data_IF_051674235888
#
_entry.id   IF_051674235888
#
_cell.length_a   1.000
_cell.length_b   1.000
_cell.length_c   1.000
_cell.angle_alpha   90.00
_cell.angle_beta   90.00
_cell.angle_gamma   90.00
#
_symmetry.space_group_name_H-M   'P 1'
#
loop_
_entity.id
_entity.type
_entity.pdbx_description
1 polymer ?
#
# COMPACT_ATOMS: atom_id res chain seq x y z
N UNK A 1 -14.80 -41.91 -10.56
CA UNK A 1 -15.43 -40.78 -10.70
C UNK A 1 -16.25 -40.42 -9.23
N UNK A 2 -16.04 -40.29 -7.77
CA UNK A 2 -16.77 -39.58 -7.10
C UNK A 2 -16.60 -38.49 -7.21
N UNK A 3 -17.93 -37.61 -7.39
CA UNK A 3 -17.85 -36.03 -6.78
C UNK A 3 -17.88 -36.59 -5.58
N UNK A 4 -16.67 -36.02 -4.75
CA UNK A 4 -16.74 -34.99 -3.10
C UNK A 4 -17.74 -34.34 -3.23
N UNK A 5 -18.88 -35.07 -2.93
CA UNK A 5 -20.55 -33.85 -2.32
C UNK A 5 -20.22 -33.48 -1.26
N UNK A 6 -19.18 -32.07 -1.21
CA UNK A 6 -18.41 -31.34 -0.35
C UNK A 6 -19.76 -30.68 1.00
N UNK A 7 -20.98 -31.18 0.44
CA UNK A 7 -21.87 -30.86 1.45
C UNK A 7 -21.85 -31.04 2.95
N UNK A 8 -21.55 -32.35 2.69
CA UNK A 8 -21.77 -33.50 3.78
C UNK A 8 -20.67 -33.94 4.31
N UNK A 9 -19.31 -33.30 5.16
CA UNK A 9 -18.48 -33.43 5.79
C UNK A 9 -17.59 -32.45 6.24
N UNK A 10 -18.50 -31.16 6.87
CA UNK A 10 -17.85 -29.97 7.13
C UNK A 10 -18.95 -28.93 7.62
N UNK A 11 -19.12 -28.51 8.84
CA UNK A 11 -19.06 -27.23 9.56
C UNK A 11 -19.59 -25.99 9.03
N UNK A 12 -20.22 -26.66 8.12
CA UNK A 12 -21.21 -25.04 7.44
C UNK A 12 -22.62 -24.83 8.05
N UNK A 13 -22.41 -24.32 9.17
CA UNK A 13 -23.26 -23.60 9.74
C UNK A 13 -23.47 -22.17 8.68
N UNK A 14 -25.01 -22.48 8.21
CA UNK A 14 -25.37 -21.09 7.19
C UNK A 14 -25.32 -20.32 8.04
N UNK A 15 -24.24 -19.16 7.96
CA UNK A 15 -24.07 -18.17 8.86
C UNK A 15 -25.14 -17.27 8.08
N UNK A 16 -26.47 -17.14 8.50
CA UNK A 16 -27.61 -16.07 7.88
C UNK A 16 -26.53 -14.72 8.18
N UNK A 17 -26.44 -14.14 7.09
CA UNK A 17 -25.39 -12.81 7.31
C UNK A 17 -26.12 -11.86 7.98
N UNK A 18 -25.55 -11.30 9.06
CA UNK A 18 -26.17 -10.50 9.97
C UNK A 18 -25.27 -9.57 9.48
N UNK A 19 -25.99 -8.58 7.41
CA UNK A 19 -25.35 -7.48 7.98
C UNK A 19 -26.53 -5.74 8.15
N UNK A 20 -25.79 -5.34 8.52
CA UNK A 20 -24.55 -4.39 7.62
C UNK A 20 -23.03 -4.84 8.78
N UNK A 21 -21.93 -5.12 8.04
CA UNK A 21 -20.84 -5.46 8.80
C UNK A 21 -19.90 -4.21 9.21
N UNK A 22 -19.81 -3.82 10.60
CA UNK A 22 -18.74 -2.71 10.79
C UNK A 22 -17.25 -3.35 9.89
N UNK A 23 -16.65 -4.13 9.76
CA UNK A 23 -15.40 -4.98 9.28
C UNK A 23 -15.29 -6.03 8.49
N UNK A 24 -14.86 -6.04 7.72
CA UNK A 24 -14.86 -7.28 6.65
C UNK A 24 -13.31 -7.22 6.21
N UNK A 25 -12.78 -8.65 6.63
CA UNK A 25 -11.20 -9.28 6.53
C UNK A 25 -11.50 -9.96 5.51
N UNK A 26 -10.25 -9.94 4.51
CA UNK A 26 -9.70 -10.77 3.16
C UNK A 26 -8.33 -10.41 3.38
N UNK A 27 -8.11 -11.91 4.47
CA UNK A 27 -6.31 -11.60 4.54
C UNK A 27 -5.29 -13.23 4.15
N UNK A 28 -4.71 -12.76 3.25
CA UNK A 28 -3.83 -13.61 2.55
C UNK A 28 -5.22 -15.11 1.50
N UNK A 29 -5.85 -14.27 0.97
CA UNK A 29 -7.03 -15.12 0.53
C UNK A 29 -7.68 -14.79 -1.06
N UNK A 30 -7.83 -13.20 -1.26
CA UNK A 30 -8.04 -12.78 -2.48
C UNK A 30 -7.41 -13.05 -3.71
N UNK A 31 -6.41 -13.28 -3.40
CA UNK A 31 -5.26 -13.73 -4.96
C UNK A 31 -5.68 -15.19 -4.84
N UNK A 32 -5.87 -15.99 -3.80
CA UNK A 32 -6.07 -17.40 -4.27
C UNK A 32 -7.34 -17.72 -4.49
N UNK A 33 -8.57 -17.14 -4.28
CA UNK A 33 -9.60 -16.83 -5.02
C UNK A 33 -9.79 -17.06 -6.67
N UNK A 34 -10.68 -17.97 -7.20
CA UNK A 34 -10.50 -17.72 -8.72
C UNK A 34 -9.49 -17.31 -9.49
N UNK A 35 -8.50 -17.80 -9.52
CA UNK A 35 -7.11 -18.20 -9.30
C UNK A 35 -7.07 -18.44 -10.85
N UNK A 36 -7.74 -19.57 -11.12
CA UNK A 36 -8.25 -19.88 -12.78
C UNK A 36 -9.00 -19.66 -13.62
N UNK A 37 -9.58 -18.52 -13.13
CA UNK A 37 -10.41 -17.41 -13.94
C UNK A 37 -9.82 -17.16 -14.98
N UNK A 38 -10.52 -16.91 -16.62
CA UNK A 38 -10.27 -16.01 -17.48
C UNK A 38 -9.65 -15.04 -17.03
N UNK A 39 -10.71 -14.57 -16.06
CA UNK A 39 -9.93 -12.70 -16.02
C UNK A 39 -10.25 -12.78 -14.34
N UNK A 40 -9.24 -13.42 -13.63
CA UNK A 40 -9.25 -13.45 -11.97
C UNK A 40 -9.42 -11.81 -11.56
N UNK A 41 -8.78 -10.79 -12.35
CA UNK A 41 -9.15 -9.13 -11.62
C UNK A 41 -10.67 -9.10 -11.56
N UNK A 42 -11.33 -9.16 -12.68
CA UNK A 42 -12.41 -8.73 -12.87
C UNK A 42 -13.27 -9.76 -11.66
N UNK A 43 -13.29 -10.78 -11.53
CA UNK A 43 -14.36 -11.97 -10.62
C UNK A 43 -13.95 -11.25 -9.39
N UNK A 44 -12.72 -11.28 -9.15
CA UNK A 44 -12.03 -10.81 -7.45
C UNK A 44 -12.85 -8.81 -7.29
N UNK A 45 -12.70 -8.24 -7.94
CA UNK A 45 -13.51 -7.06 -8.09
C UNK A 45 -14.95 -6.92 -7.95
N UNK A 46 -15.89 -8.33 -8.87
CA UNK A 46 -16.72 -8.27 -8.25
C UNK A 46 -16.71 -8.73 -6.69
N UNK A 47 -16.49 -10.15 -6.53
CA UNK A 47 -16.52 -10.20 -5.12
C UNK A 47 -16.12 -9.29 -4.09
N UNK A 48 -15.60 -8.27 -4.07
CA UNK A 48 -15.19 -6.77 -3.45
C UNK A 48 -15.87 -6.26 -3.49
N UNK A 49 -16.73 -5.84 -4.43
CA UNK A 49 -18.17 -5.27 -4.91
C UNK A 49 -19.61 -5.86 -4.03
N UNK A 50 -19.19 -6.97 -3.87
CA UNK A 50 -20.26 -7.54 -3.37
C UNK A 50 -20.26 -7.51 -2.12
N UNK A 51 -18.65 -7.31 -0.93
CA UNK A 51 -18.90 -7.84 -0.09
C UNK A 51 -18.70 -5.95 0.70
N UNK A 52 -18.48 -5.09 -0.37
CA UNK A 52 -18.61 -3.53 -0.15
C UNK A 52 -20.37 -3.65 0.05
N UNK A 53 -21.64 -4.11 -0.46
CA UNK A 53 -22.86 -3.86 -0.28
C UNK A 53 -23.16 -4.88 1.31
N UNK A 54 -22.21 -5.55 1.63
CA UNK A 54 -22.71 -5.80 3.01
C UNK A 54 -21.93 -4.94 4.21
N UNK A 55 -21.67 -4.13 4.12
CA UNK A 55 -20.69 -3.16 4.67
C UNK A 55 -21.70 -1.66 5.82
N UNK A 56 -21.37 -1.88 6.78
CA UNK A 56 -21.83 -1.05 6.88
C UNK A 56 -21.69 0.65 6.38
N UNK A 57 -22.62 1.84 6.38
CA UNK A 57 -21.72 2.97 5.89
C UNK A 57 -21.16 3.87 6.36
N UNK A 58 -20.61 3.07 7.65
CA UNK A 58 -18.92 3.71 7.83
C UNK A 58 -18.16 2.61 8.31
N UNK A 59 -18.31 1.59 7.67
CA UNK A 59 -17.61 0.01 8.13
C UNK A 59 -16.25 0.02 7.08
N UNK A 60 -15.03 -0.52 7.32
CA UNK A 60 -14.27 -0.96 6.53
C UNK A 60 -14.32 -2.16 5.91
N UNK A 61 -13.64 -2.48 4.41
CA UNK A 61 -13.42 -3.98 4.21
C UNK A 61 -11.27 -3.91 3.98
N UNK A 62 -10.64 -4.70 5.01
CA UNK A 62 -9.41 -4.87 4.47
C UNK A 62 -8.81 -5.99 4.31
N UNK A 63 -7.74 -5.32 2.85
CA UNK A 63 -7.43 -6.83 2.11
C UNK A 63 -6.07 -6.39 2.40
N UNK A 64 -5.76 -7.92 2.73
CA UNK A 64 -4.38 -7.98 3.23
C UNK A 64 -3.55 -9.16 1.90
N UNK A 65 -2.61 -8.83 1.37
CA UNK A 65 -2.15 -9.97 0.52
C UNK A 65 -0.21 -10.12 1.14
N UNK A 66 0.28 -10.86 0.21
CA UNK A 66 1.65 -10.92 0.40
C UNK A 66 2.33 -9.78 -0.55
N UNK A 67 3.32 -9.78 -0.14
CA UNK A 67 4.26 -8.23 -1.01
C UNK A 67 4.61 -8.96 -1.96
N UNK A 68 4.76 -10.48 -2.65
CA UNK A 68 5.68 -10.72 -3.90
C UNK A 68 4.47 -9.63 -5.32
N UNK A 69 5.55 -10.00 -6.42
CA UNK A 69 5.17 -8.89 -7.15
C UNK A 69 3.88 -9.20 -8.48
N UNK A 70 3.59 -10.57 -8.14
CA UNK A 70 2.43 -11.11 -8.92
C UNK A 70 1.02 -10.43 -7.98
N UNK A 71 0.81 -10.97 -6.95
CA UNK A 71 -0.15 -10.92 -5.90
C UNK A 71 -0.64 -9.25 -5.26
N UNK A 72 0.95 -8.47 -5.70
CA UNK A 72 0.83 -7.05 -5.11
C UNK A 72 0.07 -6.26 -6.18
N UNK A 73 0.36 -6.72 -7.62
CA UNK A 73 0.05 -6.39 -8.89
C UNK A 73 -1.45 -6.48 -8.64
N UNK A 74 -1.76 -7.64 -9.15
CA UNK A 74 -3.06 -8.07 -8.91
C UNK A 74 -3.92 -7.25 -7.97
N UNK A 75 -3.66 -7.22 -6.60
CA UNK A 75 -4.17 -6.65 -5.92
C UNK A 75 -4.48 -4.84 -6.24
N UNK A 76 -3.14 -4.22 -6.31
CA UNK A 76 -3.39 -3.25 -7.59
C UNK A 76 -4.50 -2.71 -8.58
N UNK A 77 -4.60 -3.81 -9.35
CA UNK A 77 -5.54 -3.68 -10.67
C UNK A 77 -7.23 -4.31 -9.81
N UNK A 78 -7.14 -4.80 -8.99
CA UNK A 78 -8.35 -4.64 -8.22
C UNK A 78 -8.57 -3.47 -7.68
N UNK A 79 -7.55 -2.64 -7.32
CA UNK A 79 -7.86 -1.54 -6.42
C UNK A 79 -8.53 -0.45 -7.81
N UNK A 80 -7.86 -0.34 -8.80
CA UNK A 80 -7.42 0.68 -9.75
C UNK A 80 -9.56 0.29 -10.47
N UNK A 81 -9.70 -1.13 -10.59
CA UNK A 81 -10.95 -1.02 -11.32
C UNK A 81 -11.61 -0.52 -10.73
N UNK A 82 -11.99 -0.84 -9.25
CA UNK A 82 -12.78 -0.85 -8.04
C UNK A 82 -13.07 1.16 -8.16
N UNK A 83 -12.22 1.75 -8.25
CA UNK A 83 -12.11 2.95 -8.22
C UNK A 83 -13.05 3.77 -10.17
N UNK A 84 -12.36 3.08 -10.76
CA UNK A 84 -13.39 3.06 -12.29
C UNK A 84 -14.40 3.16 -12.09
N UNK A 85 -14.82 2.08 -11.56
CA UNK A 85 -16.19 1.77 -11.46
C UNK A 85 -16.79 2.77 -10.21
N UNK A 86 -16.10 3.67 -9.50
CA UNK A 86 -17.09 4.28 -7.92
C UNK A 86 -17.71 3.75 -7.24
N UNK A 87 -16.98 2.40 -6.64
CA UNK A 87 -17.66 1.69 -5.85
C UNK A 87 -17.30 1.77 -4.28
N UNK A 88 -16.18 2.79 -4.22
CA UNK A 88 -15.55 3.14 -2.48
C UNK A 88 -14.62 3.77 -2.96
N UNK A 89 -14.02 4.77 -1.71
CA UNK A 89 -13.00 5.74 -1.68
C UNK A 89 -11.94 4.37 -0.72
N UNK A 90 -10.69 4.47 -1.20
CA UNK A 90 -9.59 3.92 -0.94
C UNK A 90 -9.25 4.68 0.80
N UNK A 91 -9.46 4.03 1.88
CA UNK A 91 -9.18 5.31 3.43
C UNK A 91 -7.48 4.78 3.23
N UNK A 92 -6.88 3.62 3.10
CA UNK A 92 -5.03 3.46 2.83
C UNK A 92 -4.93 2.29 2.21
N UNK A 93 -3.65 2.38 1.37
CA UNK A 93 -2.32 2.69 1.59
C UNK A 93 -2.50 4.22 0.71
N UNK A 94 -3.39 4.11 -0.22
CA UNK A 94 -3.06 5.43 -1.57
C UNK A 94 -3.58 6.53 -1.08
N UNK A 95 -2.86 7.53 -1.18
CA UNK A 95 -3.30 9.03 -0.65
C UNK A 95 -3.63 9.74 -2.09
N UNK A 96 -4.62 9.08 -3.08
CA UNK A 96 -5.13 9.25 -4.28
C UNK A 96 -5.82 8.41 -4.86
N UNK A 97 -6.76 8.81 -5.84
CA UNK A 97 -7.85 7.68 -6.19
C UNK A 97 -7.44 7.49 -8.26
N UNK A 98 -6.48 7.93 -8.50
CA UNK A 98 -5.59 8.34 -9.91
C UNK A 98 -5.60 6.65 -10.01
N UNK A 99 -5.45 5.88 -11.13
CA UNK A 99 -4.38 4.89 -11.70
C UNK A 99 -3.16 4.34 -10.59
N UNK A 100 -2.62 3.30 -10.26
CA UNK A 100 -1.95 2.90 -9.22
C UNK A 100 -0.48 3.56 -10.12
N UNK A 101 0.02 4.44 -9.70
CA UNK A 101 1.18 4.23 -10.70
C UNK A 101 2.80 3.21 -10.58
N UNK A 102 2.68 2.37 -9.46
CA UNK A 102 3.32 1.18 -9.43
C UNK A 102 3.42 0.53 -10.42
N UNK A 103 1.86 0.61 -11.26
CA UNK A 103 1.23 -0.48 -12.28
C UNK A 103 2.01 -0.13 -13.40
N UNK A 104 3.07 1.17 -13.63
CA UNK A 104 2.74 1.70 -15.00
C UNK A 104 4.38 0.69 -15.53
N UNK A 105 5.43 0.78 -14.64
CA UNK A 105 6.60 -0.41 -14.87
C UNK A 105 6.16 -1.88 -13.97
N UNK A 106 5.91 -2.67 -15.51
CA UNK A 106 6.21 -4.08 -14.84
C UNK A 106 7.07 -4.63 -13.95
N UNK A 107 7.81 -3.94 -13.53
CA UNK A 107 8.79 -4.45 -12.71
C UNK A 107 8.57 -4.19 -11.48
N UNK A 108 7.78 -3.21 -10.99
CA UNK A 108 7.48 -2.60 -9.47
C UNK A 108 6.26 -3.27 -9.40
N UNK A 109 6.15 -2.80 -7.91
CA UNK A 109 5.30 -2.77 -7.15
C UNK A 109 4.89 -2.11 -5.60
N UNK A 110 4.13 -1.64 -5.67
CA UNK A 110 4.14 -1.33 -4.27
C UNK A 110 3.77 -2.30 -2.59
N UNK A 111 4.22 -1.91 -1.96
CA UNK A 111 3.78 -3.23 -0.29
C UNK A 111 4.17 -2.03 0.64
N UNK A 112 3.31 -2.29 1.76
CA UNK A 112 4.04 -1.79 3.21
C UNK A 112 5.03 -2.99 3.78
N UNK A 113 5.89 -2.24 4.43
CA UNK A 113 6.69 -3.05 5.81
C UNK A 113 6.66 -2.54 7.14
N UNK A 114 6.15 -3.44 8.05
CA UNK A 114 6.20 -3.48 9.31
C UNK A 114 6.98 -4.23 10.41
N UNK A 115 8.11 -3.86 11.12
CA UNK A 115 8.67 -4.36 12.01
C UNK A 115 7.92 -5.77 12.93
N UNK A 116 8.57 -6.26 12.68
CA UNK A 116 7.93 -7.35 13.73
C UNK A 116 9.38 -8.35 14.47
N UNK A 117 8.32 -8.31 15.80
CA UNK A 117 9.75 -9.03 16.69
C UNK A 117 8.97 -10.98 16.32
N UNK A 118 9.65 -11.35 15.30
CA UNK A 118 9.37 -13.15 15.47
C UNK A 118 9.49 -13.52 16.64
N UNK A 119 8.35 -14.62 17.02
CA UNK A 119 9.10 -15.49 18.25
C UNK A 119 9.99 -16.51 17.58
N UNK A 120 10.87 -16.91 19.27
CA UNK A 120 11.91 -17.59 19.59
C UNK A 120 12.02 -18.26 18.28
N UNK A 121 11.08 -19.75 18.42
CA UNK A 121 10.89 -20.80 17.72
C UNK A 121 11.38 -20.21 15.75
N UNK A 122 10.75 -19.60 15.39
CA UNK A 122 10.91 -18.76 14.05
C UNK A 122 12.31 -18.55 14.36
N UNK A 123 12.82 -18.05 14.75
CA UNK A 123 14.05 -17.10 14.20
C UNK A 123 14.99 -18.60 14.76
N UNK A 124 14.78 -19.42 15.48
CA UNK A 124 15.97 -20.70 15.54
C UNK A 124 15.69 -21.27 13.52
N UNK A 125 14.51 -21.47 13.39
CA UNK A 125 14.53 -21.88 12.22
C UNK A 125 14.58 -21.22 10.75
N UNK A 126 14.77 -19.80 10.69
CA UNK A 126 15.25 -18.75 10.01
C UNK A 126 17.07 -18.41 10.59
N UNK A 127 17.43 -18.93 11.48
CA UNK A 127 18.94 -18.85 12.14
C UNK A 127 19.38 -20.41 10.76
N UNK A 128 18.61 -21.76 11.18
CA UNK A 128 19.00 -22.81 10.31
C UNK A 128 18.63 -22.58 8.78
N UNK A 129 17.96 -21.84 8.40
CA UNK A 129 18.00 -21.46 6.67
C UNK A 129 18.85 -20.75 5.94
N UNK A 130 18.94 -19.70 7.43
CA UNK A 130 19.85 -18.33 6.88
C UNK A 130 18.87 -17.21 6.41
N UNK A 131 17.46 -17.24 6.77
CA UNK A 131 16.80 -16.07 6.60
C UNK A 131 16.65 -15.11 7.31
N UNK A 132 16.72 -13.84 7.41
CA UNK A 132 16.50 -12.55 7.81
C UNK A 132 15.11 -12.06 7.40
N UNK A 133 13.82 -12.26 9.15
CA UNK A 133 13.04 -12.09 8.70
C UNK A 133 12.61 -10.97 9.79
N UNK A 134 13.30 -9.79 10.11
CA UNK A 134 12.49 -8.46 10.93
C UNK A 134 12.05 -8.02 10.61
N UNK A 135 11.04 -8.04 9.44
CA UNK A 135 10.16 -7.19 8.95
C UNK A 135 9.05 -7.79 8.35
N UNK A 136 7.76 -7.71 8.51
CA UNK A 136 6.48 -8.10 7.88
C UNK A 136 5.97 -7.45 6.27
N UNK A 137 6.02 -8.25 5.18
CA UNK A 137 6.02 -7.44 4.03
C UNK A 137 4.57 -7.82 3.22
N UNK A 138 3.73 -6.93 3.27
CA UNK A 138 2.51 -7.09 2.76
C UNK A 138 2.18 -5.87 2.11
N UNK A 139 1.01 -6.52 1.12
CA UNK A 139 0.05 -5.32 0.36
C UNK A 139 -1.26 -5.10 1.11
N UNK A 140 -1.87 -4.13 0.74
CA UNK A 140 -3.07 -3.72 2.03
C UNK A 140 -4.04 -2.75 1.02
N UNK A 141 -4.98 -3.33 1.01
CA UNK A 141 -6.06 -2.57 1.12
C UNK A 141 -7.55 -1.97 1.72
N UNK A 142 -7.51 -0.56 2.47
CA UNK A 142 -8.61 0.14 3.75
C UNK A 142 -9.72 0.56 2.65
N UNK A 143 -10.81 -0.12 2.06
CA UNK A 143 -11.83 0.42 1.64
C UNK A 143 -12.93 0.99 2.21
N UNK A 144 -13.88 1.90 1.98
CA UNK A 144 -14.68 2.56 2.65
C UNK A 144 -15.76 3.32 1.54
N UNK A 145 -16.97 4.07 2.20
CA UNK A 145 -18.02 4.24 1.50
C UNK A 145 -18.15 5.66 2.11
N UNK A 146 -17.83 6.14 2.89
CA UNK A 146 -18.18 6.91 3.83
C UNK A 146 -17.22 8.46 3.13
N UNK A 147 -16.23 8.44 1.86
CA UNK A 147 -15.61 9.37 1.57
C UNK A 147 -14.23 9.40 2.58
N UNK A 148 -14.08 8.54 3.55
CA UNK A 148 -13.35 9.07 4.64
C UNK A 148 -11.72 8.47 3.99
N UNK A 149 -11.05 9.62 4.14
CA UNK A 149 -9.35 9.07 4.37
C UNK A 149 -8.58 9.02 5.13
N UNK A 150 -7.27 8.49 5.26
CA UNK A 150 -6.28 8.48 6.53
C UNK A 150 -5.93 9.69 7.00
N UNK A 151 -5.77 10.27 5.78
CA UNK A 151 -5.27 11.96 6.16
C UNK A 151 -6.25 12.57 4.45
N UNK A 152 -6.03 14.03 4.77
CA UNK A 152 -6.68 14.71 3.57
C UNK A 152 -6.04 14.80 2.66
N UNK A 153 -6.44 14.80 1.03
CA UNK A 153 -5.39 14.31 0.21
C UNK A 153 -5.19 15.64 -0.45
N UNK A 154 -3.74 15.58 -0.52
CA UNK A 154 -3.08 17.42 -1.00
C UNK A 154 -2.01 16.61 -1.82
N UNK A 155 -1.44 17.97 -2.54
CA UNK A 155 -0.47 17.76 -3.82
C UNK A 155 1.20 17.78 -2.80
N UNK A 156 0.68 18.37 -1.37
CA UNK A 156 1.87 18.22 -0.45
C UNK A 156 2.29 17.30 0.15
N UNK A 157 1.26 16.43 0.20
CA UNK A 157 1.33 14.79 1.33
C UNK A 157 1.85 13.48 0.32
N UNK A 158 2.06 13.20 1.00
CA UNK A 158 2.86 11.81 0.26
C UNK A 158 3.21 10.66 1.28
N UNK A 159 2.55 9.48 0.80
CA UNK A 159 3.52 7.83 1.08
C UNK A 159 4.74 7.65 1.14
N UNK A 160 5.53 7.43 2.20
CA UNK A 160 6.55 6.77 0.96
C UNK A 160 6.74 5.36 1.22
N UNK A 161 7.10 4.72 -0.08
CA UNK A 161 6.96 3.81 -0.40
C UNK A 161 8.13 3.14 -1.07
N UNK A 162 9.46 3.57 -0.02
CA UNK A 162 10.77 3.21 -0.29
C UNK A 162 11.37 3.04 1.37
N UNK A 163 11.80 2.40 1.26
CA UNK A 163 13.21 2.38 2.43
C UNK A 163 14.21 4.07 1.89
N UNK A 164 14.49 4.68 3.10
CA UNK A 164 15.49 5.98 2.80
C UNK A 164 16.46 5.25 2.69
N UNK A 165 16.81 5.22 1.49
CA UNK A 165 18.37 5.05 0.66
C UNK A 165 19.14 5.87 1.65
N UNK A 166 20.64 5.74 2.21
CA UNK A 166 21.98 6.53 2.35
C UNK A 166 22.80 6.03 0.91
N UNK A 167 22.84 7.32 0.24
CA UNK A 167 24.11 7.46 -0.86
C UNK A 167 25.10 8.06 -0.46
N UNK A 168 26.08 8.40 -0.92
CA UNK A 168 27.36 9.35 -0.85
C UNK A 168 26.98 10.83 -0.68
N UNK A 169 26.77 11.17 0.18
CA UNK A 169 26.63 12.95 0.56
C UNK A 169 24.94 13.42 0.08
N UNK A 170 23.82 11.87 0.42
CA UNK A 170 22.29 12.75 0.03
C UNK A 170 21.81 10.76 0.78
N UNK A 171 20.67 11.39 1.23
CA UNK A 171 19.33 10.31 1.23
C UNK A 171 18.35 10.22 0.44
N UNK A 172 17.91 9.31 -0.18
CA UNK A 172 16.49 9.50 -0.93
C UNK A 172 15.69 8.26 -0.95
N UNK A 173 14.48 8.84 -0.81
CA UNK A 173 13.30 7.79 -1.06
C UNK A 173 12.25 7.97 -1.90
N UNK A 174 11.43 7.05 -2.26
CA UNK A 174 10.29 6.97 -3.43
C UNK A 174 8.99 7.17 -2.48
N UNK A 175 8.38 8.32 -2.93
CA UNK A 175 7.12 8.32 -2.61
C UNK A 175 6.10 8.23 -3.75
N UNK A 176 4.65 8.72 -2.88
CA UNK A 176 3.35 8.60 -3.76
C UNK A 176 2.39 9.53 -3.36
N UNK A 177 1.95 10.05 -4.34
CA UNK A 177 0.33 10.80 -4.03
C UNK A 177 0.06 10.86 -5.77
N UNK A 178 -1.20 11.96 -5.25
CA UNK A 178 -1.85 12.08 -6.55
C UNK A 178 -0.95 12.47 -8.01
N UNK A 179 0.14 13.22 -7.77
CA UNK A 179 0.93 13.22 -9.05
C UNK A 179 1.69 11.85 -9.31
N UNK A 180 1.56 11.04 -8.70
CA UNK A 180 2.38 10.09 -9.44
C UNK A 180 3.38 9.60 -8.36
N UNK A 181 4.68 8.64 -8.67
CA UNK A 181 5.72 8.35 -7.63
C UNK A 181 7.03 8.81 -8.04
N UNK A 182 7.02 10.08 -7.32
CA UNK A 182 8.49 10.75 -7.44
C UNK A 182 9.45 9.93 -6.53
N UNK A 183 10.85 10.30 -7.21
CA UNK A 183 12.11 9.96 -6.82
C UNK A 183 12.48 11.16 -5.61
N UNK A 184 12.62 11.60 -4.35
CA UNK A 184 12.93 12.69 -3.59
C UNK A 184 13.91 12.51 -2.75
N UNK A 185 15.07 13.75 -2.83
CA UNK A 185 16.05 13.18 -1.71
C UNK A 185 16.66 14.35 -1.53
N UNK A 186 17.46 14.73 -0.15
CA UNK A 186 17.87 15.59 0.39
C UNK A 186 19.42 15.65 -0.07
N UNK A 187 20.62 16.84 -0.10
CA UNK A 187 22.12 16.28 0.15
C UNK A 187 21.74 16.50 1.47
N UNK A 188 23.73 16.05 2.07
CA UNK A 188 24.01 16.11 3.81
C UNK A 188 23.78 17.42 3.86
N UNK A 189 25.03 18.43 2.91
CA UNK A 189 25.17 19.54 3.45
C UNK A 189 23.89 20.51 3.62
N UNK A 190 22.38 19.68 3.08
CA UNK A 190 21.38 21.00 3.28
C UNK A 190 20.30 20.44 4.49
N UNK A 191 20.69 19.84 5.48
CA UNK A 191 20.03 19.53 6.46
C UNK A 191 20.10 20.67 7.46
N UNK A 192 18.75 21.07 8.14
CA UNK A 192 18.45 21.83 8.95
C UNK A 192 17.17 21.03 9.49
N UNK A 193 17.12 22.39 10.76
CA UNK A 193 15.75 21.87 11.70
C UNK A 193 14.75 21.81 10.58
N UNK A 194 14.30 22.67 10.13
CA UNK A 194 13.28 22.64 9.44
C UNK A 194 12.67 21.31 8.58
N UNK A 195 13.48 20.77 8.71
CA UNK A 195 13.55 19.24 7.60
C UNK A 195 14.58 18.26 7.83
N UNK A 196 14.64 17.91 9.56
CA UNK A 196 14.90 17.06 10.12
C UNK A 196 14.37 15.82 10.39
N UNK A 197 12.97 15.90 10.26
CA UNK A 197 11.77 15.19 9.75
C UNK A 197 12.49 14.00 8.84
N UNK A 198 12.82 14.99 7.96
CA UNK A 198 13.15 13.67 6.39
C UNK A 198 14.41 12.24 6.97
N UNK A 199 15.08 12.70 7.80
CA UNK A 199 16.09 11.65 8.46
C UNK A 199 14.90 10.68 9.11
N UNK A 200 13.97 10.86 9.70
CA UNK A 200 12.61 9.39 10.47
C UNK A 200 11.98 9.12 9.32
N UNK A 201 12.21 8.88 7.95
CA UNK A 201 11.72 8.44 7.17
C UNK A 201 11.65 7.22 6.49
N UNK A 202 10.51 6.53 7.21
CA UNK A 202 10.50 4.73 6.59
C UNK A 202 9.34 4.73 6.06
N UNK A 203 9.17 3.74 5.17
CA UNK A 203 8.12 3.01 4.27
C UNK A 203 6.75 3.26 5.34
N UNK A 204 6.14 3.36 4.26
CA UNK A 204 4.91 3.57 5.56
C UNK A 204 3.88 5.23 5.73
N UNK A 205 5.20 5.63 6.06
CA UNK A 205 5.03 6.68 6.59
C UNK A 205 4.50 7.68 5.91
N UNK A 206 3.55 8.59 6.59
CA UNK A 206 2.96 9.91 5.57
C UNK A 206 3.44 11.09 5.97
N UNK A 207 4.16 11.98 5.15
CA UNK A 207 4.61 13.38 4.75
C UNK A 207 3.87 14.17 4.39
N UNK A 208 4.68 15.60 4.83
CA UNK A 208 4.27 16.91 3.96
C UNK A 208 5.69 17.25 4.02
N UNK A 209 5.75 17.77 2.42
CA UNK A 209 6.82 18.82 1.67
C UNK A 209 6.49 19.83 1.23
N UNK A 210 6.57 21.03 1.85
CA UNK A 210 6.43 22.35 2.22
C UNK A 210 6.32 22.32 -0.14
N UNK A 211 7.72 22.14 -0.24
CA UNK A 211 8.20 22.55 -1.53
C UNK A 211 9.52 21.26 -2.10
N UNK A 212 9.32 21.26 -3.31
CA UNK A 212 10.13 20.24 -3.94
C UNK A 212 10.47 21.16 -4.85
N UNK A 213 12.21 20.82 -4.86
CA UNK A 213 12.70 21.69 -6.27
C UNK A 213 13.20 20.60 -7.46
N UNK A 214 13.22 20.42 -8.80
CA UNK A 214 13.17 19.51 -9.76
C UNK A 214 14.45 20.68 -10.63
N UNK A 215 15.97 20.24 -10.92
CA UNK A 215 16.63 21.00 -11.57
C UNK A 215 16.33 20.50 -12.97
N UNK A 216 16.40 21.56 -14.16
CA UNK A 216 16.37 21.94 -15.32
C UNK A 216 17.60 21.32 -16.11
N UNK A 217 17.82 20.75 -16.80
CA UNK A 217 19.22 21.01 -17.62
C UNK A 217 18.51 20.93 -19.33
N UNK A 218 19.04 21.61 -19.69
CA UNK A 218 18.74 21.37 -21.34
C UNK A 218 17.56 21.07 -21.70
N UNK A 219 16.36 21.87 -20.70
CA UNK A 219 14.68 21.77 -21.04
C UNK A 219 14.67 20.71 -20.58
N UNK A 220 15.02 19.94 -20.07
CA UNK A 220 14.89 18.58 -19.25
C UNK A 220 14.70 18.91 -18.15
N UNK A 221 13.56 18.48 -17.26
CA UNK A 221 13.26 18.93 -15.85
C UNK A 221 14.33 17.29 -15.28
N UNK A 222 15.15 17.24 -14.38
CA UNK A 222 15.52 16.23 -13.36
C UNK A 222 14.07 15.26 -12.83
N UNK A 223 14.25 13.55 -12.97
CA UNK A 223 13.11 12.91 -12.37
C UNK A 223 13.54 13.02 -11.10
N UNK A 224 13.97 13.31 -10.37
CA UNK A 224 14.81 13.49 -9.29
C UNK A 224 14.09 14.81 -8.56
N UNK A 225 13.20 15.22 -7.63
CA UNK A 225 13.06 16.02 -6.48
C UNK A 225 13.71 16.23 -5.40
N UNK A 226 14.10 17.56 -5.10
CA UNK A 226 15.48 17.66 -4.03
C UNK A 226 14.47 18.52 -2.92
N UNK A 227 14.99 17.96 -1.86
CA UNK A 227 14.68 18.85 0.07
C UNK A 227 15.41 20.35 -0.40
N UNK A 228 15.41 21.54 -0.83
CA UNK A 228 16.65 22.54 -0.23
C UNK A 228 16.67 22.47 1.20
N UNK A 229 17.02 23.77 1.90
CA UNK A 229 17.63 23.88 3.36
C UNK A 229 16.68 24.50 4.35
N UNK A 230 15.73 25.43 3.52
CA UNK A 230 14.85 26.10 3.94
C UNK A 230 13.43 26.01 3.74
N UNK A 231 12.92 24.43 3.02
CA UNK A 231 12.15 23.26 3.12
C UNK A 231 11.90 22.85 4.09
N UNK A 232 10.02 23.19 4.70
CA UNK A 232 10.00 22.80 5.91
C UNK A 232 9.43 20.96 5.10
N UNK A 233 9.73 20.28 6.08
CA UNK A 233 9.37 18.52 5.92
C UNK A 233 8.24 18.29 7.19
N UNK A 234 7.37 17.77 7.04
CA UNK A 234 7.01 17.05 8.51
C UNK A 234 6.38 15.66 8.14
N UNK A 235 6.52 14.75 9.29
CA UNK A 235 5.70 13.32 8.96
C UNK A 235 4.32 13.60 9.93
N UNK A 236 3.16 13.83 8.67
CA UNK A 236 1.92 14.11 8.91
C UNK A 236 1.52 12.65 10.19
N UNK A 237 1.89 11.17 9.74
CA UNK A 237 1.44 10.29 10.37
C UNK A 237 2.43 9.25 10.45
N UNK A 238 3.17 8.54 11.39
CA UNK A 238 4.21 7.51 11.45
C UNK A 238 3.28 6.18 11.51
N UNK A 239 3.91 5.39 10.93
CA UNK A 239 3.31 3.88 10.82
C UNK A 239 2.56 3.29 12.21
#
# INVERSE_FOLDING_TARGET
>A
TRKADVARTGWTKEVEPRAPFNLIILANCLNELHADAIDPIAVRSRLVTELLALLAPQGTIMIVEPALRETSRALHQVRDRLLQEKRCTVYSPCLHENNCPALINPYDWCHEERAWEPPAFIQEIDGEVGFIKDALKFSYLLLRKDGKTIVDRRPDVYRVVSELRELKGEKRAWLCNETGRPEIGRQDRLVSPQNAAFDEWHRGAIVQIERIVRKEKAGKLSALGRIEQDAVVQIVRPV
#
